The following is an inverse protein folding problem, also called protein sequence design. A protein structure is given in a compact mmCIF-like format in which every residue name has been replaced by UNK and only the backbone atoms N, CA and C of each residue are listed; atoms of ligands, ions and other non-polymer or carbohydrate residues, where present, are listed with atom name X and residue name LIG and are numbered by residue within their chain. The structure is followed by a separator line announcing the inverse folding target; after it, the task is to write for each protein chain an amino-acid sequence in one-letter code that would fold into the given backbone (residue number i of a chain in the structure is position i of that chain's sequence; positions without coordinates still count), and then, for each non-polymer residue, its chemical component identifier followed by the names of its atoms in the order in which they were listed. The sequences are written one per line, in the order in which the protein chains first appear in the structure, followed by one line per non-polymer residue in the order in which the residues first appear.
data_IF_140691609365
#
_entry.id   IF_140691609365
#
_cell.length_a   1.000
_cell.length_b   1.000
_cell.length_c   1.000
_cell.angle_alpha   90.00
_cell.angle_beta   90.00
_cell.angle_gamma   90.00
#
_symmetry.space_group_name_H-M   'P 1'
#
loop_
_entity.id
_entity.type
_entity.pdbx_description
1 polymer ?
#
# COMPACT_ATOMS: atom_id res chain seq x y z
N UNK A 1 -20.45 -17.07 -10.65
CA UNK A 1 -19.30 -16.85 -9.29
C UNK A 1 -19.21 -15.09 -8.68
N UNK A 2 -20.16 -15.26 -7.82
CA UNK A 2 -19.40 -13.55 -7.26
C UNK A 2 -18.06 -13.96 -6.68
N UNK A 3 -17.27 -13.15 -7.55
CA UNK A 3 -15.36 -12.56 -7.05
C UNK A 3 -15.64 -12.12 -5.19
N UNK A 4 -15.63 -12.63 -4.30
CA UNK A 4 -15.61 -11.89 -3.29
C UNK A 4 -14.25 -10.79 -3.48
N UNK A 5 -15.07 -9.83 -3.09
CA UNK A 5 -14.52 -8.14 -3.35
C UNK A 5 -13.76 -7.81 -1.73
N UNK A 6 -12.89 -8.10 -1.81
CA UNK A 6 -11.97 -7.99 -0.58
C UNK A 6 -11.49 -6.80 -0.56
N UNK A 7 -11.57 -5.62 0.18
CA UNK A 7 -11.49 -4.46 0.66
C UNK A 7 -9.67 -4.22 0.92
N UNK A 8 -9.10 -3.02 0.65
CA UNK A 8 -7.64 -2.88 1.01
C UNK A 8 -7.94 -3.47 2.40
N UNK A 9 -8.55 -2.85 3.45
CA UNK A 9 -8.38 -3.12 4.88
C UNK A 9 -8.52 -4.28 5.23
N UNK A 10 -9.04 -4.77 4.87
CA UNK A 10 -9.02 -6.38 4.91
C UNK A 10 -7.45 -7.44 4.07
N UNK A 11 -7.13 -6.91 3.19
CA UNK A 11 -6.35 -7.29 2.65
C UNK A 11 -4.73 -7.06 3.55
N UNK A 12 -4.93 -5.76 4.32
CA UNK A 12 -3.94 -5.29 4.96
C UNK A 12 -4.12 -6.11 6.28
N UNK A 13 -5.10 -6.37 6.62
CA UNK A 13 -4.82 -7.01 7.89
C UNK A 13 -4.62 -8.12 7.97
N UNK A 14 -4.84 -8.87 6.88
CA UNK A 14 -4.57 -10.23 6.42
C UNK A 14 -2.83 -10.12 6.35
N UNK A 15 -2.75 -9.31 5.70
CA UNK A 15 -0.82 -9.23 5.33
C UNK A 15 -0.09 -8.91 6.79
N UNK A 16 -0.61 -8.32 7.78
CA UNK A 16 -0.29 -8.47 8.98
C UNK A 16 -0.40 -9.38 9.58
N UNK A 17 -1.62 -10.01 9.63
CA UNK A 17 -1.39 -11.29 10.47
C UNK A 17 -0.87 -12.81 9.48
N UNK A 18 -0.13 -12.63 8.64
CA UNK A 18 0.31 -13.58 7.68
C UNK A 18 1.94 -13.14 8.02
N UNK A 19 2.14 -12.13 8.29
CA UNK A 19 3.60 -11.32 8.53
C UNK A 19 4.15 -12.19 9.74
N UNK A 20 3.22 -12.09 10.82
CA UNK A 20 3.08 -12.56 12.25
C UNK A 20 3.19 -13.67 12.61
N UNK A 21 2.63 -14.47 11.71
CA UNK A 21 2.42 -15.90 11.55
C UNK A 21 3.80 -16.68 11.28
N UNK A 22 4.73 -16.16 9.83
CA UNK A 22 5.71 -16.37 9.27
C UNK A 22 6.55 -15.67 10.15
N UNK A 23 6.64 -14.28 11.04
CA UNK A 23 7.81 -14.20 11.54
C UNK A 23 8.09 -15.10 12.53
N UNK A 24 6.31 -15.65 13.20
CA UNK A 24 6.90 -16.47 14.61
C UNK A 24 6.95 -18.07 14.35
N UNK A 25 6.67 -18.44 13.27
CA UNK A 25 7.02 -19.68 13.00
C UNK A 25 8.38 -19.50 12.33
N UNK A 26 9.19 -18.75 11.76
CA UNK A 26 10.65 -18.84 11.51
C UNK A 26 11.49 -18.27 13.31
N UNK A 27 10.99 -17.17 13.88
CA UNK A 27 11.45 -17.52 14.92
C UNK A 27 11.40 -18.27 15.84
N UNK A 28 10.34 -19.46 15.86
CA UNK A 28 10.36 -20.47 16.86
C UNK A 28 11.66 -21.67 16.16
N UNK A 29 11.39 -21.80 15.16
CA UNK A 29 12.34 -22.57 14.31
C UNK A 29 13.59 -22.23 14.93
N UNK A 30 14.52 -21.17 14.70
CA UNK A 30 15.44 -20.88 14.88
C UNK A 30 15.76 -21.02 16.67
N UNK A 31 14.84 -20.94 17.41
CA UNK A 31 14.87 -20.92 18.65
C UNK A 31 15.04 -22.51 18.90
N UNK A 32 14.07 -23.41 18.51
CA UNK A 32 14.29 -25.38 18.93
C UNK A 32 15.22 -25.06 17.91
N UNK A 33 15.59 -25.04 16.82
CA UNK A 33 17.48 -25.23 16.49
C UNK A 33 18.38 -24.85 16.95
N UNK A 34 18.12 -23.94 17.71
CA UNK A 34 19.06 -23.07 18.38
C UNK A 34 19.76 -24.02 19.97
N UNK A 35 18.46 -24.47 20.11
CA UNK A 35 18.51 -25.19 21.52
C UNK A 35 18.53 -26.44 21.22
N UNK A 36 18.47 -27.49 20.07
CA UNK A 36 18.98 -28.54 20.05
C UNK A 36 20.57 -28.70 19.55
N UNK A 37 20.59 -27.95 18.71
CA UNK A 37 22.76 -27.92 18.34
C UNK A 37 23.57 -27.38 19.84
N UNK A 38 22.25 -26.97 20.77
CA UNK A 38 23.46 -26.53 22.33
C UNK A 38 23.38 -27.84 22.86
N UNK A 39 22.58 -28.45 22.82
CA UNK A 39 22.04 -29.62 23.20
C UNK A 39 23.27 -31.04 22.84
N UNK A 40 23.59 -30.58 21.86
CA UNK A 40 23.99 -31.67 21.15
C UNK A 40 25.46 -31.64 20.82
N UNK A 41 25.68 -30.37 20.07
CA UNK A 41 26.99 -30.03 20.02
C UNK A 41 28.43 -29.18 20.83
N UNK A 42 27.77 -28.96 22.05
CA UNK A 42 28.42 -27.80 22.42
C UNK A 42 29.86 -28.38 23.38
N UNK A 43 31.16 -27.92 22.40
CA UNK A 43 32.40 -28.10 23.36
C UNK A 43 33.09 -27.13 23.50
N UNK A 44 33.45 -26.43 24.56
CA UNK A 44 34.13 -25.32 25.16
C UNK A 44 34.95 -24.83 23.96
N UNK A 45 35.06 -23.38 23.70
CA UNK A 45 35.69 -23.22 21.81
C UNK A 45 34.90 -22.87 20.90
N UNK A 46 33.69 -23.39 21.18
CA UNK A 46 33.14 -22.71 19.42
C UNK A 46 32.62 -20.93 19.54
N UNK A 47 32.84 -20.70 18.08
CA UNK A 47 31.72 -19.40 18.16
C UNK A 47 30.53 -19.21 18.67
N UNK A 48 29.90 -20.22 18.56
CA UNK A 48 28.55 -20.19 18.57
C UNK A 48 28.27 -20.20 20.26
N UNK A 49 29.04 -20.63 20.96
CA UNK A 49 29.06 -20.82 22.95
C UNK A 49 29.00 -19.06 23.41
N UNK A 50 30.00 -18.05 22.76
CA UNK A 50 29.67 -16.58 22.71
C UNK A 50 28.75 -15.77 22.16
N UNK A 51 28.30 -16.92 21.23
CA UNK A 51 26.55 -15.92 20.92
C UNK A 51 25.84 -16.19 22.31
N UNK A 52 25.98 -17.92 22.86
CA UNK A 52 24.52 -18.00 23.71
C UNK A 52 24.62 -17.57 24.95
N UNK A 53 26.11 -17.56 25.72
CA UNK A 53 26.04 -16.11 26.87
C UNK A 53 25.83 -15.03 26.63
N UNK A 54 26.02 -14.62 25.12
CA UNK A 54 25.49 -12.78 25.07
C UNK A 54 23.74 -13.11 25.18
N UNK A 55 22.79 -14.07 24.31
CA UNK A 55 21.66 -14.51 24.57
C UNK A 55 20.95 -14.02 25.86
N UNK A 56 21.81 -15.17 26.60
CA UNK A 56 21.54 -15.72 28.33
C UNK A 56 21.75 -14.10 29.00
N UNK A 57 22.90 -13.35 28.89
CA UNK A 57 23.05 -12.08 29.19
C UNK A 57 21.75 -11.64 29.04
N UNK A 58 21.28 -11.28 28.07
CA UNK A 58 19.78 -10.39 27.72
C UNK A 58 18.76 -11.51 28.15
N UNK A 59 18.39 -12.54 28.27
CA UNK A 59 17.43 -13.82 28.76
C UNK A 59 16.80 -13.87 26.92
N UNK A 60 16.61 -15.45 27.12
CA UNK A 60 16.16 -16.01 25.63
C UNK A 60 14.84 -15.46 25.64
N UNK A 61 13.84 -14.92 26.56
CA UNK A 61 12.25 -14.68 25.77
C UNK A 61 12.99 -13.17 25.34
N UNK A 62 13.49 -11.96 25.61
CA UNK A 62 13.80 -10.76 25.36
C UNK A 62 14.45 -10.51 23.65
N UNK A 63 15.39 -12.13 23.71
CA UNK A 63 16.31 -11.45 22.68
C UNK A 63 15.37 -12.23 21.00
N UNK A 64 14.49 -13.29 21.38
CA UNK A 64 13.70 -14.19 20.42
C UNK A 64 12.57 -13.46 20.47
N UNK A 65 11.76 -12.41 21.01
CA UNK A 65 11.26 -11.46 20.91
C UNK A 65 11.30 -9.89 20.51
N UNK A 66 12.21 -9.49 20.54
CA UNK A 66 13.26 -8.69 19.66
C UNK A 66 13.13 -8.83 18.04
N UNK A 67 13.74 -10.36 18.08
CA UNK A 67 14.22 -10.61 16.46
C UNK A 67 12.37 -11.27 16.21
N UNK A 68 11.56 -11.48 17.03
CA UNK A 68 9.98 -11.75 16.44
C UNK A 68 9.47 -10.73 15.72
N UNK A 69 9.46 -9.63 16.64
CA UNK A 69 9.01 -7.94 16.06
C UNK A 69 9.71 -7.35 14.72
N UNK A 70 11.24 -7.54 15.26
CA UNK A 70 12.12 -7.39 13.72
C UNK A 70 11.81 -7.70 12.22
N UNK A 71 11.92 -9.39 12.64
CA UNK A 71 11.47 -10.00 11.34
C UNK A 71 9.70 -9.85 11.03
N UNK A 72 8.77 -9.40 12.01
CA UNK A 72 7.41 -9.22 11.59
C UNK A 72 7.20 -8.23 10.81
N UNK A 73 8.40 -7.20 11.14
CA UNK A 73 8.46 -6.10 10.75
C UNK A 73 8.86 -6.05 9.01
N UNK A 74 9.65 -6.32 9.00
CA UNK A 74 10.37 -6.86 7.65
C UNK A 74 9.57 -7.42 6.65
N UNK A 75 9.07 -8.50 7.01
CA UNK A 75 8.01 -9.37 6.50
C UNK A 75 7.17 -8.52 6.43
N UNK A 76 6.40 -7.57 6.64
CA UNK A 76 4.95 -7.19 6.43
C UNK A 76 5.41 -5.73 5.47
N UNK A 77 6.75 -5.23 6.25
CA UNK A 77 7.06 -3.79 4.80
C UNK A 77 7.50 -4.67 3.49
N UNK A 78 7.92 -6.05 3.09
CA UNK A 78 8.20 -6.90 2.07
C UNK A 78 7.02 -6.84 1.09
N UNK A 79 5.74 -7.94 2.00
CA UNK A 79 4.47 -7.74 1.33
C UNK A 79 3.48 -6.64 1.61
N UNK A 80 4.07 -5.66 1.81
CA UNK A 80 2.94 -4.00 1.21
C UNK A 80 3.94 -3.57 0.19
N UNK A 81 4.86 -3.52 -0.05
CA UNK A 81 5.71 -3.10 -1.23
C UNK A 81 5.06 -2.99 -2.51
N UNK A 82 4.10 -3.77 -3.12
CA UNK A 82 3.46 -3.91 -3.98
C UNK A 82 1.75 -2.76 -4.14
N UNK A 83 1.64 -2.33 -2.46
CA UNK A 83 0.39 -1.08 -2.62
C UNK A 83 1.51 -0.03 -2.77
N UNK A 84 2.82 0.41 -2.57
CA UNK A 84 3.27 1.75 -2.85
C UNK A 84 3.73 1.77 -4.57
N UNK A 85 3.97 0.35 -5.26
CA UNK A 85 3.68 0.77 -6.31
C UNK A 85 2.69 1.15 -7.13
N UNK A 86 1.32 1.00 -6.85
CA UNK A 86 0.07 1.14 -7.38
C UNK A 86 -0.09 2.69 -7.08
N UNK A 87 0.25 3.22 -5.56
CA UNK A 87 0.07 4.53 -5.66
C UNK A 87 0.72 5.26 -6.97
N UNK A 88 2.55 5.13 -7.45
CA UNK A 88 3.09 5.56 -8.13
C UNK A 88 2.25 5.45 -9.38
N UNK A 89 1.60 4.28 -10.12
CA UNK A 89 0.91 4.09 -10.90
C UNK A 89 -0.29 4.62 -11.13
N UNK A 90 -0.82 5.10 -10.03
CA UNK A 90 -2.24 5.86 -9.78
C UNK A 90 -1.65 7.37 -10.34
N UNK A 91 -0.91 7.81 -9.50
CA UNK A 91 -0.26 9.11 -9.76
C UNK A 91 0.29 9.57 -11.10
N UNK A 92 1.05 8.73 -12.25
CA UNK A 92 1.53 8.84 -12.60
C UNK A 92 0.35 8.65 -13.65
N UNK A 93 -0.67 7.86 -14.10
CA UNK A 93 -1.94 7.96 -14.42
C UNK A 93 -2.37 9.51 -14.78
N UNK A 94 -2.73 9.95 -13.30
CA UNK A 94 -3.29 11.23 -13.35
C UNK A 94 -2.57 12.41 -13.97
N UNK A 95 -0.73 12.03 -14.13
CA UNK A 95 -0.59 13.10 -14.20
C UNK A 95 -0.32 12.96 -15.99
N UNK A 96 -0.54 11.81 -16.23
CA UNK A 96 -1.01 11.38 -17.95
C UNK A 96 -1.75 12.14 -18.24
N UNK A 97 -2.95 12.13 -17.98
CA UNK A 97 -4.14 12.49 -17.69
C UNK A 97 -3.67 14.14 -17.59
N UNK A 98 -3.42 15.06 -17.09
CA UNK A 98 -3.09 16.12 -16.84
C UNK A 98 -2.39 17.01 -17.95
N UNK A 99 -1.66 16.07 -18.51
CA UNK A 99 -0.96 16.28 -19.91
C UNK A 99 -1.83 16.25 -21.19
N UNK A 100 -3.04 15.76 -20.94
CA UNK A 100 -3.62 15.48 -22.45
C UNK A 100 -3.35 14.52 -23.40
N UNK A 101 -2.23 13.49 -22.54
CA UNK A 101 -1.64 12.09 -22.82
C UNK A 101 -2.84 10.85 -22.64
N UNK A 102 -3.92 10.73 -23.14
CA UNK A 102 -5.39 10.16 -22.92
C UNK A 102 -5.09 8.53 -23.76
N UNK A 103 -3.63 8.50 -24.19
CA UNK A 103 -3.56 7.25 -25.04
C UNK A 103 -3.22 6.09 -23.65
N UNK A 104 -2.22 6.51 -22.84
CA UNK A 104 -1.81 5.94 -21.50
C UNK A 104 -2.67 5.45 -20.67
N UNK A 105 -2.84 4.36 -20.33
CA UNK A 105 -3.56 3.43 -19.21
C UNK A 105 -2.85 2.98 -18.17
N UNK A 106 -3.11 3.08 -16.75
CA UNK A 106 -2.95 2.51 -15.85
C UNK A 106 -3.76 0.80 -15.45
N UNK A 107 -2.42 0.72 -15.18
CA UNK A 107 -2.42 -1.41 -15.10
C UNK A 107 -2.42 -2.00 -13.85
N UNK A 108 -2.81 -1.38 -13.31
CA UNK A 108 -3.06 -2.41 -11.57
C UNK A 108 -4.02 -3.53 -11.73
N UNK A 109 -3.45 -4.93 -11.76
CA UNK A 109 -4.08 -6.05 -11.08
C UNK A 109 -4.23 -6.17 -10.07
N UNK A 110 -5.21 -4.99 -9.53
CA UNK A 110 -6.04 -5.47 -8.15
C UNK A 110 -7.50 -5.76 -8.01
N UNK A 111 -8.14 -6.48 -7.02
CA UNK A 111 -9.79 -6.67 -7.11
C UNK A 111 -9.71 -5.97 -5.63
N UNK A 112 -9.29 -4.45 -5.82
CA UNK A 112 -9.79 -4.20 -4.49
C UNK A 112 -9.79 -2.83 -5.20
N UNK A 113 -10.08 -1.69 -4.06
CA UNK A 113 -10.20 -0.22 -4.57
C UNK A 113 -9.40 0.57 -5.05
N UNK A 114 -7.47 0.17 -5.19
CA UNK A 114 -6.73 -0.03 -6.10
C UNK A 114 -6.90 -0.28 -7.82
N UNK A 115 -7.40 -1.15 -7.82
CA UNK A 115 -8.32 -1.54 -9.17
C UNK A 115 -9.25 -0.91 -9.62
N UNK A 116 -10.61 -0.80 -8.70
CA UNK A 116 -10.94 0.14 -9.10
C UNK A 116 -10.67 1.56 -9.25
N UNK A 117 -9.67 2.40 -8.86
CA UNK A 117 -9.28 3.63 -8.72
C UNK A 117 -8.67 3.92 -10.44
N UNK A 118 -7.68 2.56 -10.72
CA UNK A 118 -7.11 2.46 -12.10
C UNK A 118 -8.28 2.28 -13.58
N UNK A 119 -9.71 1.70 -13.13
CA UNK A 119 -10.55 1.21 -13.94
C UNK A 119 -10.89 3.01 -14.32
N UNK A 120 -11.42 3.30 -13.27
CA UNK A 120 -11.75 5.01 -13.56
C UNK A 120 -11.56 5.67 -14.09
N UNK A 121 -9.39 5.95 -13.88
CA UNK A 121 -8.85 6.57 -14.66
C UNK A 121 -8.84 6.03 -16.13
N UNK A 122 -9.13 5.25 -16.02
CA UNK A 122 -8.88 4.51 -17.81
C UNK A 122 -9.94 5.02 -18.17
N UNK A 123 -11.16 4.89 -17.76
CA UNK A 123 -12.40 4.86 -18.62
C UNK A 123 -13.19 6.37 -18.79
N UNK A 124 -12.21 7.30 -17.74
CA UNK A 124 -12.03 8.94 -17.74
C UNK A 124 -10.94 9.41 -18.90
N UNK A 125 -10.17 8.43 -18.99
CA UNK A 125 -8.83 8.97 -20.28
C UNK A 125 -9.67 8.56 -21.69
N UNK A 126 -10.44 7.55 -21.67
CA UNK A 126 -10.99 6.91 -22.88
C UNK A 126 -12.01 7.74 -23.34
N UNK A 127 -12.93 8.47 -22.24
CA UNK A 127 -14.39 9.22 -22.89
C UNK A 127 -13.46 10.75 -23.00
N UNK A 128 -12.24 11.39 -22.33
CA UNK A 128 -11.79 12.35 -22.90
C UNK A 128 -11.00 11.87 -24.32
N UNK A 129 -10.82 11.13 -24.32
CA UNK A 129 -9.94 10.52 -25.87
C UNK A 129 -10.69 10.61 -27.01
N UNK A 130 -12.45 9.95 -26.81
CA UNK A 130 -13.34 9.67 -26.92
C UNK A 130 -13.96 11.45 -28.18
N UNK A 131 -14.32 12.31 -27.08
CA UNK A 131 -14.93 13.96 -27.09
C UNK A 131 -13.95 14.32 -27.50
N UNK A 132 -12.58 14.51 -27.61
CA UNK A 132 -11.38 15.24 -28.28
C UNK A 132 -11.70 14.70 -30.28
N UNK A 133 -11.62 13.59 -30.32
CA UNK A 133 -11.90 12.97 -31.55
C UNK A 133 -13.08 13.32 -32.17
N UNK A 134 -14.21 13.59 -32.21
CA UNK A 134 -15.84 14.19 -31.81
C UNK A 134 -15.35 15.71 -32.24
N UNK A 135 -14.86 16.57 -31.78
CA UNK A 135 -14.54 18.08 -31.96
C UNK A 135 -15.71 18.26 -30.65
N UNK A 136 -15.62 17.92 -29.94
CA UNK A 136 -16.69 18.64 -28.98
C UNK A 136 -16.14 19.45 -28.19
N UNK A 137 -14.83 19.67 -28.33
CA UNK A 137 -14.45 21.06 -27.64
C UNK A 137 -13.25 21.82 -28.48
N UNK A 138 -13.56 23.14 -28.08
CA UNK A 138 -12.36 24.38 -28.91
C UNK A 138 -10.87 23.73 -28.28
N UNK A 139 -10.47 24.02 -29.02
CA UNK A 139 -8.73 24.07 -28.20
C UNK A 139 -8.57 24.21 -27.13
N UNK A 140 -8.77 26.03 -26.89
CA UNK A 140 -8.90 26.49 -25.28
C UNK A 140 -9.76 25.96 -24.19
N UNK A 141 -11.15 25.78 -24.65
CA UNK A 141 -11.75 24.39 -23.46
C UNK A 141 -11.14 22.90 -23.23
N UNK A 142 -10.09 23.02 -24.29
CA UNK A 142 -9.50 21.37 -23.83
C UNK A 142 -8.69 21.76 -22.67
N UNK A 143 -7.69 22.47 -23.43
CA UNK A 143 -6.33 22.67 -22.28
C UNK A 143 -7.09 22.97 -20.76
N UNK A 144 -8.15 24.17 -20.36
CA UNK A 144 -8.57 24.03 -19.11
C UNK A 144 -9.64 23.02 -18.47
N UNK A 145 -9.89 22.57 -19.27
CA UNK A 145 -11.08 21.43 -18.76
C UNK A 145 -10.07 20.27 -17.89
N UNK A 146 -8.48 20.09 -18.62
CA UNK A 146 -7.58 18.99 -18.29
C UNK A 146 -6.92 19.42 -17.22
N UNK A 147 -6.71 20.78 -17.20
CA UNK A 147 -5.83 21.41 -15.67
C UNK A 147 -6.54 21.29 -15.12
N UNK A 148 -8.14 21.77 -14.97
CA UNK A 148 -8.83 21.94 -13.88
C UNK A 148 -8.81 19.89 -13.53
N UNK A 149 -9.61 19.78 -14.19
CA UNK A 149 -9.26 17.91 -13.99
C UNK A 149 -7.94 17.46 -13.04
N UNK A 150 -6.87 17.92 -13.61
CA UNK A 150 -5.78 17.16 -13.04
C UNK A 150 -5.41 18.02 -12.09
N UNK A 151 -5.94 18.58 -11.12
CA UNK A 151 -5.83 19.41 -10.24
C UNK A 151 -6.63 19.33 -9.49
N UNK A 152 -8.20 19.17 -9.33
CA UNK A 152 -9.08 18.69 -8.55
C UNK A 152 -9.14 17.06 -8.35
N UNK A 153 -8.41 16.42 -8.93
CA UNK A 153 -8.01 14.94 -8.96
C UNK A 153 -7.05 14.71 -8.11
N UNK A 154 -5.73 15.70 -8.28
CA UNK A 154 -5.13 15.78 -7.43
C UNK A 154 -4.90 16.03 -6.01
N UNK A 155 -5.20 16.93 -5.56
CA UNK A 155 -5.96 17.61 -4.42
C UNK A 155 -6.11 16.15 -3.43
N UNK A 156 -7.10 15.51 -3.58
CA UNK A 156 -7.42 13.85 -2.97
C UNK A 156 -6.33 13.60 -2.64
N UNK A 157 -6.06 13.03 -3.82
CA UNK A 157 -4.92 11.97 -3.84
C UNK A 157 -3.45 12.02 -3.34
N UNK A 158 -3.43 13.25 -3.42
CA UNK A 158 -2.11 14.15 -2.25
C UNK A 158 -1.98 14.36 -0.72
N UNK A 159 -3.38 14.01 -0.63
CA UNK A 159 -4.15 13.79 0.72
C UNK A 159 -4.11 12.61 1.28
N UNK A 160 -4.75 11.28 0.32
CA UNK A 160 -4.85 10.11 0.62
C UNK A 160 -3.06 9.83 0.83
N UNK A 161 -1.91 9.66 0.25
CA UNK A 161 -0.66 9.73 0.22
C UNK A 161 -0.02 10.10 1.69
N UNK A 162 -0.27 11.68 1.66
CA UNK A 162 0.06 12.01 2.60
C UNK A 162 -0.19 11.52 4.29
N UNK A 163 -1.41 11.33 4.58
CA UNK A 163 -1.54 10.29 5.46
C UNK A 163 -1.57 9.13 5.67
N UNK A 164 -1.29 8.63 4.43
CA UNK A 164 -0.93 6.72 4.35
C UNK A 164 1.15 6.59 5.10
N UNK A 165 1.47 7.46 4.17
CA UNK A 165 3.22 8.13 4.37
C UNK A 165 2.91 8.41 6.14
N UNK A 166 1.72 9.30 6.72
CA UNK A 166 2.03 9.35 8.36
C UNK A 166 2.16 8.28 9.07
N UNK A 167 1.17 7.38 8.58
CA UNK A 167 0.83 6.03 9.13
C UNK A 167 2.09 5.15 9.05
N UNK A 168 2.52 4.94 7.62
CA UNK A 168 3.32 3.76 7.37
C UNK A 168 4.90 4.04 8.06
N UNK A 169 5.18 6.07 8.25
CA UNK A 169 6.88 6.17 8.97
C UNK A 169 6.61 6.74 10.56
N UNK A 170 5.65 6.96 10.50
CA UNK A 170 5.08 7.04 11.99
C UNK A 170 5.22 6.71 13.03
N UNK A 171 6.25 6.17 13.65
CA UNK A 171 5.77 3.97 14.77
C UNK A 171 5.51 5.25 16.10
N UNK A 172 5.71 6.10 16.52
CA UNK A 172 4.56 6.55 17.52
C UNK A 172 3.42 7.19 17.66
N UNK A 173 2.28 6.52 16.95
CA UNK A 173 0.85 7.10 16.38
C UNK A 173 0.63 6.04 17.22
N UNK A 174 -0.29 6.49 17.73
CA UNK A 174 -1.43 5.53 18.90
C UNK A 174 -1.96 5.16 17.88
N UNK A 175 -3.35 4.03 18.21
CA UNK A 175 -4.00 3.55 17.27
C UNK A 175 -5.26 4.00 17.20
N UNK A 176 -5.91 5.21 17.62
CA UNK A 176 -6.63 6.01 17.71
C UNK A 176 -6.05 6.81 16.64
N UNK A 177 -4.86 7.35 16.42
CA UNK A 177 -4.39 8.31 15.37
C UNK A 177 -3.84 7.49 13.91
N UNK A 178 -3.88 6.15 14.30
CA UNK A 178 -3.87 5.57 13.09
C UNK A 178 -4.97 5.56 12.80
N UNK A 179 -6.24 5.13 13.55
CA UNK A 179 -7.42 4.76 12.56
C UNK A 179 -7.97 6.13 12.19
N UNK A 180 -7.85 7.52 13.17
CA UNK A 180 -8.29 8.30 12.11
C UNK A 180 -7.55 8.63 11.18
N UNK A 181 -6.17 8.39 10.66
CA UNK A 181 -5.89 9.02 9.94
C UNK A 181 -6.17 8.02 8.45
N UNK A 182 -6.28 6.55 8.57
CA UNK A 182 -6.91 5.62 7.46
C UNK A 182 -9.00 6.53 7.69
N UNK A 183 -9.06 6.67 8.07
CA UNK A 183 -10.66 7.40 8.25
C UNK A 183 -10.43 8.62 6.74
N UNK A 184 -9.58 9.04 7.20
CA UNK A 184 -9.61 10.83 6.35
C UNK A 184 -8.90 10.01 4.87
N UNK A 185 -8.16 9.41 4.70
CA UNK A 185 -7.64 8.65 3.43
C UNK A 185 -9.35 8.06 2.85
N UNK A 186 -9.26 7.15 3.46
CA UNK A 186 -10.29 6.36 2.85
C UNK A 186 -11.70 7.77 2.45
N UNK A 187 -12.37 8.53 3.18
CA UNK A 187 -12.62 9.30 3.06
C UNK A 187 -12.77 10.27 1.47
N UNK A 188 -11.52 10.36 1.42
CA UNK A 188 -10.52 11.08 0.07
C UNK A 188 -10.80 10.64 -0.63
N UNK A 189 -10.58 9.04 -0.46
CA UNK A 189 -10.70 8.33 -1.94
C UNK A 189 -12.05 8.52 -2.19
N UNK A 190 -13.14 7.78 -1.51
CA UNK A 190 -14.63 8.14 -1.65
C UNK A 190 -14.63 9.58 -2.52
N UNK A 191 -14.16 10.49 -2.29
CA UNK A 191 -14.58 11.79 -3.31
C UNK A 191 -13.81 11.46 -3.84
N UNK A 192 -12.98 11.10 -4.53
CA UNK A 192 -12.17 11.23 -5.47
C UNK A 192 -12.64 10.08 -6.95
N UNK A 193 -13.22 8.90 -6.17
CA UNK A 193 -14.49 8.00 -6.97
C UNK A 193 -15.75 9.04 -7.11
N UNK A 194 -16.38 9.55 -6.36
CA UNK A 194 -17.37 10.58 -6.97
C UNK A 194 -17.06 11.49 -7.78
N UNK A 195 -16.23 12.33 -7.87
CA UNK A 195 -15.46 13.60 -8.94
C UNK A 195 -15.02 12.61 -10.12
N UNK A 196 -14.85 11.47 -10.56
CA UNK A 196 -14.72 10.41 -11.35
C UNK A 196 -15.93 10.49 -12.17
N UNK A 197 -17.25 9.88 -10.94
CA UNK A 197 -18.69 9.42 -11.72
C UNK A 197 -19.49 11.00 -11.83
N UNK A 198 -18.81 11.76 -11.23
CA UNK A 198 -19.69 13.39 -11.79
C UNK A 198 -19.52 13.84 -13.11
N UNK A 199 -17.61 13.67 -13.07
CA UNK A 199 -17.44 13.62 -14.94
C UNK A 199 -17.80 12.67 -15.89
N UNK A 200 -18.40 11.55 -15.35
CA UNK A 200 -18.95 10.58 -16.46
C UNK A 200 -20.44 10.88 -16.58
N UNK A 201 -21.07 11.73 -15.59
CA UNK A 201 -22.28 11.63 -15.75
C UNK A 201 -22.51 12.99 -16.53
N UNK A 202 -21.81 13.96 -16.29
CA UNK A 202 -21.96 15.28 -16.84
C UNK A 202 -22.57 15.56 -18.34
N UNK A 203 -22.50 14.23 -19.17
CA UNK A 203 -22.49 14.17 -20.60
C UNK A 203 -23.50 13.18 -20.80
N UNK A 204 -24.57 12.67 -20.13
CA UNK A 204 -25.83 12.83 -20.27
C UNK A 204 -26.92 13.62 -20.73
#
# INVERSE_FOLDING_TARGET
MAKMRSSFRTKIILLFAVSMLLAGMVTYLLFKGLQLYYHTMIHRGNPLAELRDFIESIGDFNFFFLLFILLSLSVFYILTKPYSAYFDEISTGIQYLALGDFKRRVNIQSNDEFGDIAQAINQASEKLEEAIQRGDFSENSKEQLVVNLAHDLRTPLTSVLGYLDLVLKDEKLTKEQVRHFLTIAFTKSQRLEKLIDELLKSRE
#
